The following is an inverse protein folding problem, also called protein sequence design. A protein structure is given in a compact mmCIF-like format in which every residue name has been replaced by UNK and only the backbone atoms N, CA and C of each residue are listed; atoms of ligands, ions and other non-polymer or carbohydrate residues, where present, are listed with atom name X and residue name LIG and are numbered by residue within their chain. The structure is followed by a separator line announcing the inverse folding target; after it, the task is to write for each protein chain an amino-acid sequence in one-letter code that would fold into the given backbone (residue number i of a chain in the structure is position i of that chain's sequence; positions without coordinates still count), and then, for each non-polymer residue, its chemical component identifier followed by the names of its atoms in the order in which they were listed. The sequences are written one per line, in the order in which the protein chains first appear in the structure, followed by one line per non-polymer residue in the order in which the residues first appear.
data_IF_269631454855
#
_entry.id   IF_269631454855
#
_cell.length_a   1.000
_cell.length_b   1.000
_cell.length_c   1.000
_cell.angle_alpha   90.00
_cell.angle_beta   90.00
_cell.angle_gamma   90.00
#
_symmetry.space_group_name_H-M   'P 1'
#
loop_
_entity.id
_entity.type
_entity.pdbx_description
1 polymer ?
#
# COMPACT_ATOMS: atom_id res chain seq x y z
N UNK A 1 -31.83 -2.55 -0.90
CA UNK A 1 -31.38 -2.74 -2.03
C UNK A 1 -30.30 -1.50 -2.73
N UNK A 2 -30.65 -0.36 -1.20
CA UNK A 2 -29.63 0.96 -1.01
C UNK A 2 -28.47 0.20 -0.17
N UNK A 3 -28.75 -0.57 0.78
CA UNK A 3 -27.25 -0.55 2.12
C UNK A 3 -26.42 -1.56 0.78
N UNK A 4 -26.52 -2.29 0.09
CA UNK A 4 -25.75 -3.09 -0.94
C UNK A 4 -24.82 -1.96 -1.63
N UNK A 5 -25.63 -1.08 -2.41
CA UNK A 5 -24.66 -0.01 -3.19
C UNK A 5 -24.40 0.54 -2.26
N UNK A 6 -24.74 1.17 -1.07
CA UNK A 6 -24.09 1.90 -0.25
C UNK A 6 -22.54 1.49 0.34
N UNK A 7 -22.14 0.15 0.79
CA UNK A 7 -21.43 -0.93 0.83
C UNK A 7 -20.48 -1.09 -0.03
N UNK A 8 -20.80 -1.32 -1.71
CA UNK A 8 -20.02 -1.22 -2.86
C UNK A 8 -19.52 0.01 -2.99
N UNK A 9 -20.20 1.21 -2.89
CA UNK A 9 -19.31 2.39 -3.30
C UNK A 9 -18.69 2.76 -2.12
N UNK A 10 -18.47 2.71 -0.82
CA UNK A 10 -17.47 2.63 0.76
C UNK A 10 -16.23 1.79 0.35
N UNK A 11 -16.58 0.16 -0.43
CA UNK A 11 -15.24 -0.50 -0.20
C UNK A 11 -14.80 -0.09 -1.67
N UNK A 12 -15.11 0.49 -2.62
CA UNK A 12 -14.30 1.26 -3.80
C UNK A 12 -13.89 2.71 -3.51
N UNK A 13 -14.59 3.41 -3.29
CA UNK A 13 -14.27 4.49 -2.42
C UNK A 13 -12.57 4.37 -1.42
N UNK A 14 -12.76 3.44 -0.46
CA UNK A 14 -11.36 3.35 0.31
C UNK A 14 -10.45 2.23 -0.08
N UNK A 15 -10.36 1.97 -1.29
CA UNK A 15 -9.53 1.04 -1.88
C UNK A 15 -8.75 2.09 -3.00
N UNK A 16 -9.73 2.81 -3.84
CA UNK A 16 -9.10 3.75 -4.81
C UNK A 16 -8.27 4.46 -4.44
N UNK A 17 -8.53 5.55 -3.76
CA UNK A 17 -7.79 6.67 -2.78
C UNK A 17 -6.87 6.31 -2.28
N UNK A 18 -6.77 5.52 -1.37
CA UNK A 18 -5.03 5.26 -0.79
C UNK A 18 -4.63 4.71 -1.68
N UNK A 19 -4.80 3.11 -2.25
CA UNK A 19 -3.80 2.74 -3.45
C UNK A 19 -3.19 3.61 -4.27
N UNK A 20 -4.01 4.59 -4.69
CA UNK A 20 -3.39 5.48 -6.16
C UNK A 20 -2.95 6.61 -5.33
N UNK A 21 -2.94 7.03 -4.38
CA UNK A 21 -2.08 7.93 -3.45
C UNK A 21 -0.48 7.35 -3.07
N UNK A 22 -0.92 5.90 -2.86
CA UNK A 22 0.27 4.93 -2.07
C UNK A 22 1.14 4.53 -3.87
N UNK A 23 0.56 4.73 -4.69
CA UNK A 23 1.43 4.06 -5.71
C UNK A 23 2.04 5.28 -6.26
N UNK A 24 1.61 6.64 -6.20
CA UNK A 24 2.15 7.68 -6.94
C UNK A 24 3.38 8.21 -5.91
N UNK A 25 3.35 8.31 -4.41
CA UNK A 25 4.33 8.04 -3.50
C UNK A 25 5.30 7.24 -3.65
N UNK A 26 5.20 6.13 -4.08
CA UNK A 26 6.07 5.07 -4.52
C UNK A 26 6.76 5.09 -5.73
N UNK A 27 5.96 5.43 -6.84
CA UNK A 27 6.87 6.01 -8.15
C UNK A 27 7.90 7.40 -7.97
N UNK A 28 7.26 8.18 -6.73
CA UNK A 28 8.21 9.00 -7.16
C UNK A 28 9.35 9.06 -6.11
N UNK A 29 9.06 8.21 -5.20
CA UNK A 29 10.12 7.56 -4.20
C UNK A 29 11.55 7.01 -4.86
N UNK A 30 10.71 5.81 -5.47
CA UNK A 30 11.80 5.05 -6.53
C UNK A 30 12.75 6.02 -7.61
N UNK A 31 11.71 7.04 -8.17
CA UNK A 31 12.63 7.58 -9.42
C UNK A 31 13.93 8.81 -8.40
N UNK A 32 13.06 9.34 -7.18
CA UNK A 32 14.59 9.87 -6.38
C UNK A 32 15.39 9.13 -5.49
N UNK A 33 15.10 7.84 -5.56
CA UNK A 33 16.04 6.51 -5.31
C UNK A 33 16.93 5.38 -6.43
N UNK A 34 17.63 5.99 -7.44
CA UNK A 34 17.72 5.01 -8.73
C UNK A 34 18.71 3.90 -7.83
N UNK A 35 19.21 3.78 -6.74
CA UNK A 35 19.83 2.52 -6.20
C UNK A 35 18.68 1.60 -5.94
N UNK A 36 18.13 1.98 -5.23
CA UNK A 36 16.56 1.54 -4.55
C UNK A 36 15.61 0.82 -5.62
N UNK A 37 15.24 1.39 -6.30
CA UNK A 37 14.75 1.21 -8.17
C UNK A 37 15.62 -0.08 -8.68
N UNK A 38 17.01 0.20 -8.82
CA UNK A 38 17.45 -0.73 -9.46
C UNK A 38 17.19 -1.97 -8.96
N UNK A 39 17.51 -2.29 -7.24
CA UNK A 39 17.45 -3.51 -6.56
C UNK A 39 15.81 -4.19 -6.47
N UNK A 40 15.22 -2.93 -6.82
CA UNK A 40 13.71 -3.42 -6.77
C UNK A 40 13.38 -4.09 -7.91
N UNK A 41 14.08 -4.04 -9.26
CA UNK A 41 14.21 -4.40 -10.86
C UNK A 41 14.60 -5.54 -10.93
N UNK A 42 15.61 -5.89 -9.91
CA UNK A 42 16.56 -7.16 -9.79
C UNK A 42 15.91 -7.77 -9.52
N UNK A 43 15.07 -8.13 -8.04
CA UNK A 43 14.15 -9.11 -7.30
C UNK A 43 13.00 -9.15 -7.81
N UNK A 44 11.92 -7.92 -8.76
CA UNK A 44 10.97 -8.58 -9.63
C UNK A 44 11.74 -9.32 -10.98
N UNK A 45 12.75 -9.16 -11.59
CA UNK A 45 13.35 -9.86 -12.46
C UNK A 45 13.61 -11.53 -12.00
N UNK A 46 14.17 -11.33 -11.05
CA UNK A 46 14.75 -12.73 -10.85
C UNK A 46 13.37 -13.80 -10.10
N UNK A 47 12.25 -13.08 -9.75
CA UNK A 47 11.33 -13.45 -8.87
C UNK A 47 10.38 -14.38 -10.28
N UNK A 48 10.33 -13.53 -11.31
CA UNK A 48 9.53 -13.51 -13.26
C UNK A 48 10.34 -13.81 -13.72
N UNK A 49 11.29 -14.65 -13.83
CA UNK A 49 12.30 -15.19 -14.86
C UNK A 49 11.84 -16.20 -15.20
N UNK A 50 11.61 -16.42 -16.65
CA UNK A 50 10.96 -17.23 -17.87
C UNK A 50 9.44 -17.40 -17.59
N UNK A 51 8.50 -16.09 -16.69
CA UNK A 51 7.13 -16.56 -16.61
C UNK A 51 6.79 -15.65 -17.70
N UNK A 52 5.48 -15.56 -18.29
CA UNK A 52 4.95 -14.93 -19.08
C UNK A 52 3.76 -14.09 -18.13
N UNK A 53 3.79 -14.12 -16.80
CA UNK A 53 2.57 -13.28 -16.21
C UNK A 53 3.14 -13.39 -14.80
N UNK A 54 2.78 -12.90 -13.73
CA UNK A 54 3.03 -12.46 -12.67
C UNK A 54 1.52 -12.92 -11.45
N UNK A 55 1.96 -14.22 -11.19
CA UNK A 55 0.87 -14.31 -9.67
C UNK A 55 0.82 -13.57 -8.78
N UNK A 56 -0.03 -13.82 -7.82
CA UNK A 56 -0.11 -13.79 -6.14
C UNK A 56 0.65 -13.78 -5.54
N UNK A 57 0.47 -15.53 -5.75
CA UNK A 57 1.90 -16.35 -5.39
C UNK A 57 3.24 -16.20 -5.20
N UNK A 58 3.65 -15.28 -6.71
CA UNK A 58 4.54 -14.55 -7.04
C UNK A 58 5.34 -13.54 -6.21
N UNK A 59 4.20 -12.79 -5.45
CA UNK A 59 4.45 -11.22 -4.83
C UNK A 59 4.98 -11.84 -3.71
N UNK A 60 4.59 -13.35 -2.97
CA UNK A 60 5.45 -13.79 -1.51
C UNK A 60 6.61 -13.86 -1.78
N UNK A 61 7.19 -13.77 -2.94
CA UNK A 61 8.53 -14.17 -2.90
C UNK A 61 9.21 -12.57 -3.33
N UNK A 62 8.83 -11.74 -3.15
CA UNK A 62 8.99 -10.14 -3.63
C UNK A 62 9.06 -9.30 -1.94
N UNK A 63 10.14 -9.86 -1.15
CA UNK A 63 9.94 -9.39 -0.10
C UNK A 63 11.10 -8.25 0.33
N UNK A 64 11.79 -7.53 -0.78
CA UNK A 64 12.05 -6.11 -0.77
C UNK A 64 11.32 -5.21 -1.44
N UNK A 65 10.62 -5.77 -2.25
CA UNK A 65 8.68 -4.96 -2.91
C UNK A 65 8.03 -4.80 -2.18
N UNK A 66 7.65 -5.51 -0.89
CA UNK A 66 6.71 -5.45 0.12
C UNK A 66 7.57 -4.67 0.96
N UNK A 67 8.77 -4.64 1.30
CA UNK A 67 9.52 -3.66 1.95
C UNK A 67 9.26 -1.96 1.67
N UNK A 68 9.79 -1.86 -0.08
CA UNK A 68 9.94 -0.72 -0.43
C UNK A 68 7.78 0.07 -0.43
N UNK A 69 6.64 -1.28 -0.10
CA UNK A 69 5.90 -0.41 -0.56
C UNK A 69 5.25 -0.12 1.18
N UNK A 70 6.10 -0.68 2.34
CA UNK A 70 5.58 -0.27 3.30
C UNK A 70 6.09 0.53 4.12
N UNK A 71 7.95 1.04 3.31
CA UNK A 71 8.45 2.31 3.35
C UNK A 71 7.59 3.47 3.16
N UNK A 72 7.10 3.00 2.19
CA UNK A 72 6.48 4.27 1.33
C UNK A 72 5.06 4.76 2.00
N UNK A 73 4.26 3.85 2.63
CA UNK A 73 3.54 4.10 3.84
C UNK A 73 3.84 4.56 5.23
N UNK A 74 5.06 4.13 5.78
CA UNK A 74 5.49 5.14 6.68
C UNK A 74 5.74 6.49 6.67
N UNK A 75 6.58 7.03 5.29
CA UNK A 75 6.82 8.29 4.91
C UNK A 75 5.52 8.58 4.49
N UNK A 76 4.70 8.32 3.54
CA UNK A 76 3.25 8.62 2.83
C UNK A 76 1.88 8.31 2.93
N UNK A 77 1.58 8.23 4.16
CA UNK A 77 0.21 8.05 4.64
C UNK A 77 -0.78 8.40 4.23
N UNK A 78 -1.51 7.94 3.34
CA UNK A 78 -3.09 8.48 2.39
C UNK A 78 -3.64 8.44 3.52
N UNK A 79 -3.92 7.97 4.89
CA UNK A 79 -4.75 8.15 5.98
C UNK A 79 -3.83 8.62 7.11
N UNK A 80 -3.40 9.91 7.47
CA UNK A 80 -2.85 10.35 8.29
C UNK A 80 -3.34 10.21 9.94
N UNK A 81 -4.40 10.64 9.64
CA UNK A 81 -5.49 10.54 11.29
C UNK A 81 -6.22 9.35 11.13
N UNK A 82 -7.04 8.85 12.34
CA UNK A 82 -8.30 8.39 12.01
C UNK A 82 -8.43 8.49 13.43
N UNK A 83 -9.49 9.95 13.87
CA UNK A 83 -10.33 10.52 14.69
C UNK A 83 -11.41 9.34 14.82
N UNK A 84 -11.30 9.30 16.67
CA UNK A 84 -12.28 8.65 17.45
C UNK A 84 -13.17 9.49 18.30
N UNK A 85 -14.60 9.32 18.21
CA UNK A 85 -15.29 10.00 19.62
C UNK A 85 -15.44 8.90 20.71
N UNK A 86 -14.89 9.96 22.03
CA UNK A 86 -15.27 8.70 23.46
C UNK A 86 -16.32 8.44 23.60
N UNK A 87 -17.04 7.80 23.59
CA UNK A 87 -19.05 7.52 24.40
C UNK A 87 -18.59 7.34 25.70
N UNK A 88 -17.40 7.32 26.44
CA UNK A 88 -17.44 7.68 27.85
C UNK A 88 -16.08 7.65 28.48
N UNK A 89 -15.89 8.31 29.39
CA UNK A 89 -14.49 9.06 30.34
C UNK A 89 -13.49 7.72 29.86
N UNK A 90 -12.66 7.74 29.56
CA UNK A 90 -11.36 6.80 29.22
C UNK A 90 -10.24 7.68 29.05
N UNK A 91 -9.62 6.80 30.51
CA UNK A 91 -8.35 7.49 30.93
C UNK A 91 -7.31 7.11 30.14
N UNK A 92 -6.69 7.38 29.59
CA UNK A 92 -4.98 7.16 27.89
C UNK A 92 -3.79 7.55 29.35
N UNK A 93 -3.15 6.30 29.60
CA UNK A 93 -1.82 6.74 30.16
C UNK A 93 -1.88 7.54 31.28
N UNK A 94 -2.82 7.03 32.19
CA UNK A 94 -3.11 7.61 33.43
C UNK A 94 -3.36 8.43 34.04
#
# INVERSE_FOLDING_TARGET
MDSIKAIIMDTFSAGTDTTSTLLEWTMNELMRNPKTLRKLRDEVRQVTEGKSHVTEDDLEHMPYFAAVMKESLRLHSPVPLLPREAIKDTKVLG
#
